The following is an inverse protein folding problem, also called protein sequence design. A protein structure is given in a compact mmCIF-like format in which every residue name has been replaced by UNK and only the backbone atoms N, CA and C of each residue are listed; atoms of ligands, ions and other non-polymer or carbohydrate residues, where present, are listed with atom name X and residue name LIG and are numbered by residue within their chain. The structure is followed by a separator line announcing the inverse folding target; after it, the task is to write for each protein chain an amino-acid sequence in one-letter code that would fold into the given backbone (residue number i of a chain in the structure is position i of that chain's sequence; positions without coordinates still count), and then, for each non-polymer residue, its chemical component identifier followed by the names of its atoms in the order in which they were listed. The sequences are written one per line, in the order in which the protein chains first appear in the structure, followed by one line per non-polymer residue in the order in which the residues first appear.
data_IF_832308860542
#
_entry.id   IF_832308860542
#
_cell.length_a   1.000
_cell.length_b   1.000
_cell.length_c   1.000
_cell.angle_alpha   90.00
_cell.angle_beta   90.00
_cell.angle_gamma   90.00
#
_symmetry.space_group_name_H-M   'P 1'
#
loop_
_entity.id
_entity.type
_entity.pdbx_description
1 polymer ?
#
# COMPACT_ATOMS: atom_id res chain seq x y z
N UNK A 1 -10.45 -7.19 13.53
CA UNK A 1 -9.51 -6.89 12.59
C UNK A 1 -9.41 -7.72 11.09
N UNK A 2 -9.85 -8.93 10.91
CA UNK A 2 -9.66 -10.21 10.11
C UNK A 2 -11.44 -9.87 9.17
N UNK A 3 -12.12 -9.67 9.82
CA UNK A 3 -13.72 -9.48 9.77
C UNK A 3 -13.91 -8.45 8.92
N UNK A 4 -13.56 -7.13 9.24
CA UNK A 4 -13.15 -6.04 9.24
C UNK A 4 -12.81 -6.00 7.34
N UNK A 5 -11.34 -6.54 7.49
CA UNK A 5 -10.85 -6.21 6.43
C UNK A 5 -11.93 -7.14 5.04
N UNK A 6 -11.99 -8.18 5.99
CA UNK A 6 -12.58 -9.48 4.83
C UNK A 6 -14.27 -8.55 4.16
N UNK A 7 -14.82 -7.84 5.19
CA UNK A 7 -15.84 -7.07 4.97
C UNK A 7 -15.64 -5.48 3.87
N UNK A 8 -14.52 -4.94 4.33
CA UNK A 8 -14.10 -4.18 3.63
C UNK A 8 -13.59 -4.53 2.59
N UNK A 9 -13.41 -5.47 1.93
CA UNK A 9 -12.50 -6.12 0.60
C UNK A 9 -14.32 -6.52 0.02
N UNK A 10 -15.53 -7.26 0.42
CA UNK A 10 -16.88 -7.44 -0.32
C UNK A 10 -17.07 -6.15 -0.13
N UNK A 11 -17.26 -5.24 0.35
CA UNK A 11 -17.80 -4.05 -0.01
C UNK A 11 -17.03 -3.40 -1.60
N UNK A 12 -15.90 -3.25 -1.57
CA UNK A 12 -14.93 -2.85 -2.87
C UNK A 12 -15.12 -3.67 -4.09
N UNK A 13 -15.73 -5.04 -3.30
CA UNK A 13 -15.79 -5.75 -4.67
C UNK A 13 -16.96 -5.79 -5.30
N UNK A 14 -18.18 -5.43 -4.75
CA UNK A 14 -19.63 -4.87 -4.66
C UNK A 14 -19.65 -3.48 -5.65
N UNK A 15 -18.93 -3.01 -5.33
CA UNK A 15 -18.76 -1.09 -6.27
C UNK A 15 -18.07 -1.86 -7.28
N UNK A 16 -17.06 -2.42 -7.67
CA UNK A 16 -16.42 -2.91 -8.96
C UNK A 16 -17.18 -3.47 -9.47
N UNK A 17 -18.56 -4.30 -9.40
CA UNK A 17 -19.14 -4.33 -10.06
C UNK A 17 -20.09 -3.58 -10.64
N UNK A 18 -20.77 -2.84 -10.03
CA UNK A 18 -21.29 -1.67 -10.12
C UNK A 18 -20.44 -0.52 -11.15
N UNK A 19 -19.38 -0.13 -10.56
CA UNK A 19 -18.69 0.75 -11.90
C UNK A 19 -18.42 -0.10 -13.42
N UNK A 20 -18.16 -1.60 -13.15
CA UNK A 20 -18.44 -2.14 -14.51
C UNK A 20 -19.48 -2.30 -15.48
N UNK A 21 -20.79 -1.86 -14.70
CA UNK A 21 -22.09 -1.77 -15.34
C UNK A 21 -22.07 -0.43 -15.56
N UNK A 22 -21.70 0.53 -15.22
CA UNK A 22 -21.89 1.80 -15.49
C UNK A 22 -20.71 1.93 -16.56
N UNK A 23 -19.76 2.16 -16.84
CA UNK A 23 -19.28 1.69 -18.39
C UNK A 23 -19.94 1.09 -19.02
N UNK A 24 -20.43 -0.22 -19.06
CA UNK A 24 -21.15 -0.71 -20.04
C UNK A 24 -22.17 0.10 -20.41
N UNK A 25 -22.70 0.99 -19.44
CA UNK A 25 -24.56 1.54 -20.23
C UNK A 25 -23.87 2.80 -20.24
N UNK A 26 -22.55 3.37 -20.07
CA UNK A 26 -22.19 4.68 -20.93
C UNK A 26 -21.87 4.21 -22.13
N UNK A 27 -20.98 3.02 -22.72
CA UNK A 27 -20.24 2.44 -23.64
C UNK A 27 -21.74 2.21 -24.75
N UNK A 28 -22.96 2.06 -23.90
CA UNK A 28 -23.94 1.71 -24.76
C UNK A 28 -24.82 3.13 -25.29
N UNK A 29 -24.60 3.99 -24.29
CA UNK A 29 -25.17 5.07 -24.85
C UNK A 29 -24.28 6.08 -25.77
N UNK A 30 -23.08 5.63 -26.16
CA UNK A 30 -22.06 6.83 -26.59
C UNK A 30 -21.39 7.61 -25.66
N UNK A 31 -22.13 7.78 -24.46
CA UNK A 31 -21.12 8.60 -23.39
C UNK A 31 -19.73 8.49 -22.99
N UNK A 32 -18.67 8.27 -23.57
CA UNK A 32 -17.31 8.20 -23.94
C UNK A 32 -16.42 8.99 -23.00
N UNK A 33 -17.17 9.83 -22.15
CA UNK A 33 -16.59 10.98 -21.13
C UNK A 33 -16.89 10.41 -19.87
N UNK A 34 -17.97 10.08 -19.83
CA UNK A 34 -18.77 9.40 -18.51
C UNK A 34 -17.82 7.70 -18.30
N UNK A 35 -17.71 7.40 -19.01
CA UNK A 35 -17.37 5.93 -19.67
C UNK A 35 -15.89 5.93 -18.89
N UNK A 36 -15.17 6.93 -19.69
CA UNK A 36 -13.82 6.92 -19.05
C UNK A 36 -13.67 7.67 -17.31
N UNK A 37 -14.89 8.75 -16.76
CA UNK A 37 -14.51 9.05 -15.40
C UNK A 37 -14.68 7.42 -14.68
N UNK A 38 -15.47 6.70 -14.90
CA UNK A 38 -15.73 5.49 -14.37
C UNK A 38 -14.52 4.29 -14.18
N UNK A 39 -14.06 4.53 -15.68
CA UNK A 39 -13.11 3.64 -15.60
C UNK A 39 -11.52 4.05 -14.92
N UNK A 40 -11.95 5.12 -14.99
CA UNK A 40 -10.54 6.00 -13.69
C UNK A 40 -10.73 5.96 -12.20
N UNK A 41 -12.40 5.51 -12.37
CA UNK A 41 -12.36 5.03 -10.75
C UNK A 41 -12.26 4.00 -10.35
N UNK A 42 -12.40 2.86 -11.27
CA UNK A 42 -12.20 1.51 -11.65
C UNK A 42 -11.13 1.33 -11.48
N UNK A 43 -10.15 2.20 -11.94
CA UNK A 43 -8.64 1.83 -12.27
C UNK A 43 -7.95 2.07 -10.12
N UNK A 44 -8.31 2.93 -9.94
CA UNK A 44 -8.28 3.63 -8.19
C UNK A 44 -9.05 2.17 -7.51
N UNK A 45 -9.76 1.99 -7.82
CA UNK A 45 -10.25 1.11 -6.78
C UNK A 45 -9.87 -0.04 -6.68
N UNK A 46 -9.70 -0.88 -8.07
CA UNK A 46 -8.68 -1.80 -8.80
C UNK A 46 -7.27 -1.95 -7.70
N UNK A 47 -6.90 -0.89 -7.12
CA UNK A 47 -5.57 -0.94 -6.67
C UNK A 47 -5.43 -0.77 -5.37
N UNK A 48 -6.78 -0.19 -4.77
CA UNK A 48 -7.42 -0.65 -3.48
C UNK A 48 -7.33 -1.73 -3.08
N UNK A 49 -8.25 -2.59 -3.73
CA UNK A 49 -8.32 -4.29 -3.63
C UNK A 49 -7.25 -4.83 -3.90
N UNK A 50 -6.29 -4.51 -4.71
CA UNK A 50 -5.22 -5.17 -4.43
C UNK A 50 -3.97 -4.71 -3.20
N UNK A 51 -4.06 -3.96 -2.96
CA UNK A 51 -3.88 -3.78 -1.21
C UNK A 51 -4.09 -4.34 -0.28
N UNK A 52 -5.74 -3.87 -0.20
CA UNK A 52 -6.18 -5.48 0.79
C UNK A 52 -6.03 -6.59 0.59
N UNK A 53 -6.54 -7.15 -0.28
CA UNK A 53 -6.36 -8.55 -0.69
C UNK A 53 -4.46 -9.21 -0.55
N UNK A 54 -3.06 -7.60 -0.82
CA UNK A 54 -2.40 -8.47 -0.48
C UNK A 54 -2.16 -8.51 1.33
N UNK A 55 -3.07 -7.87 2.06
CA UNK A 55 -2.76 -7.28 3.50
C UNK A 55 -3.40 -8.80 4.07
N UNK A 56 -4.86 -9.50 3.49
CA UNK A 56 -5.00 -10.51 4.10
C UNK A 56 -4.46 -11.88 3.62
N UNK A 57 -3.63 -11.93 2.23
CA UNK A 57 -2.77 -12.67 1.85
C UNK A 57 -1.35 -12.60 0.86
N UNK A 58 -0.49 -11.76 1.62
CA UNK A 58 0.88 -11.75 1.08
C UNK A 58 1.22 -12.08 -0.34
N UNK A 59 0.88 -13.49 -0.70
CA UNK A 59 1.21 -13.96 -1.86
C UNK A 59 0.01 -14.03 -3.12
N UNK A 60 -1.02 -12.78 -2.56
CA UNK A 60 -2.30 -12.71 -3.52
C UNK A 60 -2.08 -12.39 -5.13
N UNK A 61 -0.84 -10.96 -4.93
CA UNK A 61 -0.42 -10.93 -6.83
C UNK A 61 -0.36 -11.79 -7.31
N UNK A 62 1.20 -12.79 -6.53
CA UNK A 62 1.59 -14.20 -7.55
C UNK A 62 0.77 -14.98 -7.73
N UNK A 63 -0.93 -15.33 -7.09
CA UNK A 63 -1.53 -16.02 -7.17
C UNK A 63 -2.48 -15.54 -8.31
N UNK A 64 -3.08 -14.05 -7.90
CA UNK A 64 -3.48 -13.81 -9.28
C UNK A 64 -2.83 -13.86 -10.59
N UNK A 65 -1.54 -13.21 -10.50
CA UNK A 65 -0.49 -13.26 -11.61
C UNK A 65 -0.70 -14.65 -12.50
N UNK A 66 -0.59 -15.75 -11.63
CA UNK A 66 -0.58 -17.56 -12.30
C UNK A 66 -2.19 -17.54 -12.67
N UNK A 67 -3.09 -17.05 -12.11
CA UNK A 67 -4.24 -17.31 -12.42
C UNK A 67 -5.03 -16.17 -13.89
N UNK A 68 -4.30 -15.30 -13.89
CA UNK A 68 -4.59 -14.59 -15.67
C UNK A 68 -3.49 -15.14 -16.41
N UNK A 69 -2.82 -16.07 -15.89
CA UNK A 69 -1.89 -16.75 -17.12
C UNK A 69 -2.43 -18.03 -17.45
N UNK A 70 -3.00 -18.67 -16.39
CA UNK A 70 -3.78 -19.98 -16.61
C UNK A 70 -5.00 -19.31 -17.57
N UNK A 71 -5.79 -18.50 -17.50
CA UNK A 71 -6.65 -18.16 -18.16
C UNK A 71 -6.48 -17.49 -19.84
N UNK A 72 -5.13 -16.99 -19.72
CA UNK A 72 -5.23 -16.52 -21.15
C UNK A 72 -4.60 -17.70 -21.77
N UNK A 73 -3.57 -18.76 -21.43
CA UNK A 73 -3.29 -20.11 -22.11
C UNK A 73 -4.75 -20.91 -22.33
N UNK A 74 -5.64 -20.79 -21.47
CA UNK A 74 -6.67 -21.80 -21.65
C UNK A 74 -7.65 -21.07 -23.29
N UNK A 75 -7.73 -19.72 -23.13
CA UNK A 75 -8.30 -18.92 -24.23
C UNK A 75 -7.36 -19.19 -25.54
N UNK A 76 -6.28 -19.30 -25.72
CA UNK A 76 -5.26 -19.64 -26.25
C UNK A 76 -5.50 -21.03 -26.94
N UNK A 77 -5.31 -21.54 -26.36
CA UNK A 77 -5.27 -23.21 -26.96
C UNK A 77 -6.61 -23.55 -27.66
N UNK A 78 -8.04 -22.97 -27.22
CA UNK A 78 -9.29 -23.08 -27.64
C UNK A 78 -9.04 -22.46 -28.92
N UNK A 79 -8.39 -21.43 -29.49
CA UNK A 79 -8.38 -20.21 -30.50
C UNK A 79 -7.14 -21.43 -31.67
N UNK A 80 -5.77 -21.98 -31.13
CA UNK A 80 -4.90 -22.03 -31.50
C UNK A 80 -5.31 -23.12 -32.48
N UNK A 81 -4.66 -22.84 -33.95
CA UNK A 81 -4.84 -23.96 -34.95
C UNK A 81 -3.72 -24.82 -35.32
N UNK A 82 -2.32 -24.54 -34.70
CA UNK A 82 -1.52 -25.40 -34.76
C UNK A 82 -1.05 -26.63 -33.81
N UNK A 83 -1.18 -28.29 -33.62
CA UNK A 83 -1.64 -28.74 -32.95
C UNK A 83 0.18 -29.04 -32.25
N UNK A 84 1.03 -28.13 -32.79
CA UNK A 84 2.55 -28.02 -32.21
C UNK A 84 2.39 -27.12 -31.25
N UNK A 85 1.86 -25.88 -30.86
CA UNK A 85 1.60 -24.65 -30.39
C UNK A 85 0.89 -25.16 -29.42
N UNK A 86 -0.44 -26.02 -29.91
CA UNK A 86 -1.51 -26.01 -28.57
C UNK A 86 -0.81 -27.23 -27.69
N UNK A 87 0.16 -28.19 -27.88
CA UNK A 87 1.18 -28.77 -27.08
C UNK A 87 1.71 -28.33 -26.31
N UNK A 88 2.58 -27.42 -27.05
CA UNK A 88 3.09 -26.05 -26.18
C UNK A 88 2.58 -25.71 -25.16
N UNK A 89 1.53 -24.42 -25.57
CA UNK A 89 0.12 -23.96 -24.42
C UNK A 89 -0.20 -24.65 -23.26
N UNK A 90 -0.22 -26.47 -23.67
CA UNK A 90 -1.06 -27.15 -22.42
C UNK A 90 0.51 -27.28 -21.71
N UNK A 91 1.74 -27.79 -22.32
CA UNK A 91 2.84 -27.83 -20.83
C UNK A 91 2.70 -26.44 -20.17
N UNK A 92 3.33 -25.47 -20.54
CA UNK A 92 2.89 -23.88 -20.28
C UNK A 92 1.41 -24.09 -19.22
N UNK A 93 0.64 -24.52 -19.56
CA UNK A 93 -0.82 -24.48 -18.44
C UNK A 93 -0.37 -25.62 -17.20
N UNK A 94 0.03 -26.61 -17.64
CA UNK A 94 0.25 -27.76 -16.67
C UNK A 94 1.16 -27.21 -15.69
N UNK A 95 2.36 -26.14 -16.07
CA UNK A 95 3.46 -25.48 -14.77
C UNK A 95 2.88 -24.36 -14.35
N UNK A 96 1.97 -23.63 -15.06
CA UNK A 96 1.40 -22.57 -14.12
C UNK A 96 0.84 -23.10 -13.07
N UNK A 97 -0.05 -24.28 -13.90
CA UNK A 97 -1.13 -24.86 -12.53
C UNK A 97 -0.30 -25.09 -11.35
N UNK A 98 0.63 -26.20 -11.41
CA UNK A 98 1.34 -26.42 -10.14
C UNK A 98 2.14 -25.30 -9.57
N UNK A 99 2.26 -24.22 -9.87
CA UNK A 99 2.88 -23.33 -9.16
C UNK A 99 1.56 -22.73 -8.41
N UNK A 100 0.83 -22.61 -8.96
CA UNK A 100 -0.28 -21.86 -8.02
C UNK A 100 -0.89 -23.06 -6.93
N UNK A 101 -0.64 -24.12 -7.02
CA UNK A 101 -0.85 -25.03 -6.12
C UNK A 101 0.02 -25.17 -5.29
N UNK A 102 0.97 -24.78 -5.40
CA UNK A 102 2.49 -24.15 -4.55
C UNK A 102 2.45 -23.28 -4.28
N UNK A 103 1.82 -22.23 -4.42
CA UNK A 103 1.59 -21.00 -3.90
C UNK A 103 0.50 -21.23 -2.72
N UNK A 104 -1.18 -22.04 -2.53
CA UNK A 104 -2.16 -22.49 -2.67
C UNK A 104 -1.90 -23.09 -1.54
N UNK A 105 -0.64 -24.09 -1.43
CA UNK A 105 -0.18 -24.75 0.33
C UNK A 105 0.46 -23.85 0.98
N UNK A 106 0.99 -22.94 0.63
CA UNK A 106 1.70 -21.98 1.87
C UNK A 106 0.26 -21.21 2.66
N UNK A 107 1.17 -21.44 3.90
CA UNK A 107 -0.49 -21.43 4.81
C UNK A 107 -0.12 -19.48 5.33
N UNK A 108 -1.21 -19.08 5.24
CA UNK A 108 -1.60 -17.38 5.79
C UNK A 108 -1.05 -17.04 6.80
N UNK A 109 -0.29 -16.33 7.12
CA UNK A 109 0.59 -16.22 8.43
C UNK A 109 -0.86 -15.40 9.55
N UNK A 110 -0.63 -16.12 10.39
CA UNK A 110 -1.82 -15.75 11.51
C UNK A 110 -1.86 -13.99 11.48
N UNK A 111 -2.51 -13.38 11.50
CA UNK A 111 -2.91 -11.86 11.80
C UNK A 111 -3.24 -12.01 13.48
N UNK A 112 -1.85 -10.95 13.96
CA UNK A 112 -1.22 -10.89 15.16
C UNK A 112 -3.31 -10.25 15.85
N UNK A 113 -3.57 -10.90 16.77
CA UNK A 113 -5.28 -10.35 17.27
C UNK A 113 -4.55 -9.26 18.34
N UNK A 114 -3.81 -8.27 18.53
CA UNK A 114 -3.43 -6.81 19.61
C UNK A 114 -3.97 -5.98 19.27
N UNK A 115 -4.65 -5.47 19.90
CA UNK A 115 -5.13 -4.56 20.30
C UNK A 115 -4.16 -3.06 20.40
N UNK A 116 -2.88 -3.47 20.80
CA UNK A 116 -1.78 -2.12 20.80
C UNK A 116 -0.51 -3.07 20.48
N UNK A 117 -0.01 -2.13 19.71
CA UNK A 117 1.12 -2.44 18.67
C UNK A 117 2.16 -1.74 18.97
N UNK A 118 3.52 -2.70 19.31
CA UNK A 118 5.07 -2.17 19.81
C UNK A 118 4.98 -0.33 19.15
N UNK A 119 4.54 -0.35 18.00
CA UNK A 119 4.73 1.23 17.16
C UNK A 119 3.11 2.22 18.25
N UNK A 120 2.83 1.75 18.49
CA UNK A 120 1.39 2.06 19.31
C UNK A 120 2.28 2.84 20.62
N UNK A 121 2.90 2.04 21.23
CA UNK A 121 3.22 2.27 23.00
C UNK A 121 4.37 3.20 22.60
N UNK A 122 5.09 2.67 21.27
CA UNK A 122 6.06 3.83 21.12
C UNK A 122 6.01 5.02 20.90
N UNK A 123 4.71 5.42 20.07
CA UNK A 123 4.41 6.74 19.65
C UNK A 123 3.69 7.27 20.98
N UNK A 124 3.32 6.34 21.88
CA UNK A 124 2.41 7.13 23.45
C UNK A 124 3.55 7.68 23.95
N UNK A 125 4.93 7.01 23.95
CA UNK A 125 6.10 7.11 24.97
C UNK A 125 6.74 8.29 24.27
N UNK A 126 6.87 8.48 22.56
CA UNK A 126 7.09 10.04 22.09
C UNK A 126 6.38 10.91 22.75
N UNK A 127 4.59 11.25 22.49
CA UNK A 127 4.11 12.12 23.11
C UNK A 127 3.82 12.04 24.64
N UNK A 128 4.40 11.45 25.72
CA UNK A 128 4.31 11.40 27.26
C UNK A 128 6.11 12.11 26.98
N UNK A 129 6.73 12.22 26.11
CA UNK A 129 8.01 12.52 26.00
C UNK A 129 9.36 11.75 26.62
N UNK A 130 8.66 10.69 27.00
CA UNK A 130 9.43 9.52 27.66
C UNK A 130 10.85 9.06 26.52
N UNK A 131 10.81 9.24 25.26
CA UNK A 131 11.72 9.26 24.00
C UNK A 131 11.45 10.72 23.62
N UNK A 132 12.72 11.00 22.66
CA UNK A 132 13.01 12.19 22.35
C UNK A 132 12.76 12.38 21.17
N UNK A 133 13.16 11.41 20.36
CA UNK A 133 12.89 11.53 19.07
C UNK A 133 12.26 9.79 18.79
N UNK A 134 11.96 9.44 17.40
CA UNK A 134 11.61 8.13 16.75
C UNK A 134 11.57 8.23 15.58
N UNK A 135 12.31 7.30 14.73
CA UNK A 135 12.29 7.06 13.88
C UNK A 135 11.48 5.99 12.66
N UNK A 136 10.57 5.90 12.23
CA UNK A 136 10.23 4.78 11.34
C UNK A 136 11.17 4.52 9.59
N UNK A 137 11.57 3.09 10.26
CA UNK A 137 12.53 3.24 8.73
C UNK A 137 11.44 2.76 7.89
N UNK A 138 11.04 2.95 6.27
CA UNK A 138 10.75 2.25 5.45
C UNK A 138 11.24 1.71 4.65
N UNK A 139 12.61 1.66 4.01
CA UNK A 139 13.31 1.07 3.80
C UNK A 139 15.07 1.41 3.58
N UNK A 140 15.63 0.53 4.32
CA UNK A 140 16.88 0.57 5.16
C UNK A 140 18.08 1.00 3.39
N UNK A 141 17.91 0.29 2.84
CA UNK A 141 18.90 0.51 1.67
C UNK A 141 18.93 1.46 1.51
N UNK A 142 17.74 2.66 0.89
CA UNK A 142 17.19 3.73 0.29
C UNK A 142 17.53 4.46 1.67
N UNK A 143 17.70 4.37 2.84
CA UNK A 143 17.70 5.58 3.87
C UNK A 143 16.27 6.40 3.58
N UNK A 144 15.44 5.15 3.34
CA UNK A 144 14.04 6.25 3.32
C UNK A 144 13.15 5.89 4.79
N UNK A 145 12.92 7.21 5.69
CA UNK A 145 12.36 6.72 7.08
C UNK A 145 11.44 7.71 6.90
N UNK A 146 10.33 7.88 7.80
CA UNK A 146 9.47 8.93 8.68
C UNK A 146 10.52 9.63 10.27
N UNK A 147 10.93 10.60 10.17
CA UNK A 147 11.48 11.18 12.15
C UNK A 147 10.12 11.38 12.55
N UNK A 148 10.12 11.54 13.66
CA UNK A 148 8.83 12.18 14.48
C UNK A 148 9.57 12.78 15.40
N UNK A 149 9.16 13.96 16.29
CA UNK A 149 9.69 14.72 16.99
C UNK A 149 8.36 15.54 17.91
N UNK A 150 8.39 15.46 19.34
CA UNK A 150 7.10 15.91 19.78
C UNK A 150 7.83 17.26 20.83
N UNK A 151 7.24 18.44 20.57
CA UNK A 151 7.46 19.30 21.57
C UNK A 151 6.57 20.60 21.20
N UNK A 152 6.52 21.05 22.54
CA UNK A 152 5.62 21.91 23.32
C UNK A 152 4.29 22.05 22.56
N UNK A 153 3.45 20.73 22.84
CA UNK A 153 2.34 20.29 22.12
C UNK A 153 2.13 20.09 20.44
N UNK A 154 3.00 20.00 19.98
CA UNK A 154 3.40 19.91 18.30
C UNK A 154 4.05 18.50 18.18
N UNK A 155 3.39 18.13 17.25
CA UNK A 155 4.46 16.48 16.67
C UNK A 155 4.87 16.74 15.44
N UNK A 156 5.83 16.67 15.15
CA UNK A 156 6.57 16.82 14.10
C UNK A 156 6.79 15.62 13.54
N UNK A 157 6.43 15.59 12.03
CA UNK A 157 6.75 14.00 10.55
C UNK A 157 7.09 14.93 10.08
N UNK A 158 8.37 14.59 9.71
CA UNK A 158 9.68 14.95 9.08
C UNK A 158 9.97 13.61 7.47
N UNK A 159 9.88 13.68 6.86
CA UNK A 159 10.25 13.10 5.52
C UNK A 159 11.68 13.61 4.65
N UNK A 160 12.91 12.91 5.44
CA UNK A 160 14.17 13.88 4.96
C UNK A 160 14.47 13.50 3.81
N UNK A 161 15.83 14.24 2.76
CA UNK A 161 16.36 13.70 2.01
C UNK A 161 15.24 13.46 0.69
N UNK A 162 14.06 14.09 0.35
CA UNK A 162 13.38 14.55 -0.85
C UNK A 162 13.90 14.59 -2.10
N UNK A 163 14.81 15.73 -2.12
CA UNK A 163 15.66 16.62 -3.41
C UNK A 163 16.53 14.97 -3.91
N UNK A 164 17.40 14.32 -2.93
CA UNK A 164 18.47 12.81 -2.96
C UNK A 164 17.30 11.58 -3.88
N UNK A 165 16.31 11.64 -2.89
CA UNK A 165 15.58 10.57 -3.12
C UNK A 165 15.19 10.57 -4.84
N UNK A 166 14.28 11.62 -4.81
CA UNK A 166 14.21 12.40 -6.60
C UNK A 166 15.24 11.93 -7.29
N UNK A 167 16.32 12.65 -7.07
CA UNK A 167 17.60 12.44 -8.07
C UNK A 167 17.60 10.79 -7.98
N UNK A 168 18.01 10.39 -7.02
CA UNK A 168 17.58 8.17 -7.29
C UNK A 168 16.42 7.99 -7.50
N UNK A 169 15.20 8.13 -8.23
CA UNK A 169 14.07 7.97 -8.50
C UNK A 169 13.49 6.51 -7.14
N UNK A 170 13.48 7.39 -6.21
CA UNK A 170 13.20 6.68 -5.07
C UNK A 170 11.80 7.29 -4.48
N UNK A 171 11.68 8.78 -4.98
CA UNK A 171 10.51 9.38 -4.92
C UNK A 171 10.27 10.33 -6.21
N UNK A 172 8.95 9.99 -6.81
CA UNK A 172 8.03 11.02 -7.94
C UNK A 172 7.57 12.11 -7.16
N UNK A 173 7.03 12.65 -8.02
CA UNK A 173 6.28 14.16 -8.27
C UNK A 173 5.16 13.25 -7.88
N UNK A 174 4.48 12.56 -7.89
CA UNK A 174 3.52 11.82 -7.48
C UNK A 174 3.52 11.72 -6.19
N UNK A 175 4.71 11.50 -5.57
CA UNK A 175 4.60 10.82 -4.33
C UNK A 175 4.77 12.07 -3.48
N UNK A 176 5.36 13.14 -4.18
CA UNK A 176 5.03 14.17 -3.49
C UNK A 176 3.88 15.09 -3.19
N UNK A 177 3.19 15.12 -4.43
CA UNK A 177 2.06 15.37 -4.06
C UNK A 177 0.94 15.04 -3.63
N UNK A 178 1.51 13.63 -3.24
CA UNK A 178 0.50 12.70 -2.11
C UNK A 178 0.71 13.08 -0.71
N UNK A 179 1.92 13.64 -0.83
CA UNK A 179 2.11 13.86 0.57
C UNK A 179 1.98 15.52 0.61
N UNK A 180 1.78 16.36 -0.09
CA UNK A 180 1.31 17.40 0.17
C UNK A 180 -0.24 17.27 0.65
N UNK A 181 -0.86 16.44 -0.38
CA UNK A 181 -3.10 15.85 -0.13
C UNK A 181 -2.19 15.94 1.53
N UNK A 182 -1.71 15.49 2.01
CA UNK A 182 -1.68 14.88 3.70
C UNK A 182 -1.31 15.86 4.47
N UNK A 183 -1.22 16.89 4.06
CA UNK A 183 -0.60 18.42 4.48
C UNK A 183 0.78 18.51 5.32
N UNK A 184 1.25 17.40 4.07
CA UNK A 184 3.12 17.73 4.68
C UNK A 184 3.28 19.25 3.07
N UNK A 185 4.08 20.13 4.20
CA UNK A 185 4.88 21.15 3.48
C UNK A 185 6.25 20.95 2.77
N UNK A 186 6.71 20.83 1.92
CA UNK A 186 7.66 20.64 1.08
C UNK A 186 9.03 22.24 1.71
N UNK A 187 10.43 22.41 2.04
CA UNK A 187 10.65 23.30 2.52
C UNK A 187 11.39 24.03 1.26
N UNK A 188 11.64 25.18 1.64
CA UNK A 188 12.30 26.14 0.07
C UNK A 188 13.46 25.31 -0.45
N UNK A 189 14.50 25.26 0.38
CA UNK A 189 15.39 23.85 0.20
C UNK A 189 14.59 22.75 -0.51
N UNK A 190 13.42 22.22 -0.59
CA UNK A 190 12.96 21.18 -1.09
C UNK A 190 13.52 19.87 -0.82
N UNK A 191 14.74 20.04 0.62
CA UNK A 191 15.27 18.71 1.04
C UNK A 191 14.75 17.96 1.84
N UNK A 192 12.95 18.40 2.26
CA UNK A 192 12.81 17.88 3.36
C UNK A 192 11.14 18.03 3.04
N UNK A 193 9.93 16.78 3.41
CA UNK A 193 8.73 17.30 3.58
C UNK A 193 8.11 16.91 5.21
N UNK A 194 7.59 18.12 5.62
CA UNK A 194 7.27 18.48 6.81
C UNK A 194 6.14 18.56 7.42
N UNK A 195 5.01 17.46 8.25
CA UNK A 195 3.99 17.66 8.54
C UNK A 195 3.69 18.34 10.03
N UNK A 196 3.32 18.81 10.49
CA UNK A 196 2.86 19.32 11.56
C UNK A 196 1.48 19.32 12.72
N UNK A 197 1.21 18.32 13.55
CA UNK A 197 -0.20 17.82 14.03
C UNK A 197 -0.09 18.56 15.53
N UNK A 198 -0.90 19.18 15.41
CA UNK A 198 -1.04 20.10 17.03
C UNK A 198 -2.94 19.64 17.57
N UNK A 199 -2.94 19.80 18.75
CA UNK A 199 -3.85 19.39 19.34
C UNK A 199 -4.18 18.55 20.97
N UNK A 200 -4.72 17.77 21.44
CA UNK A 200 -4.28 16.98 22.52
C UNK A 200 -3.95 15.54 21.90
N UNK A 201 -3.56 14.70 22.95
CA UNK A 201 -2.26 13.82 22.22
C UNK A 201 -3.21 12.73 21.93
N UNK A 202 -4.22 12.17 22.10
CA UNK A 202 -4.94 11.11 21.65
C UNK A 202 -5.61 11.90 20.15
N UNK A 203 -5.97 13.16 20.03
CA UNK A 203 -6.44 13.18 18.51
C UNK A 203 -5.13 13.43 17.30
N UNK A 204 -4.00 14.31 18.30
CA UNK A 204 -2.50 13.65 17.33
C UNK A 204 -2.06 12.79 16.87
N UNK A 205 -2.59 11.78 18.12
CA UNK A 205 -1.81 10.12 17.55
C UNK A 205 -3.11 9.52 16.50
N UNK A 206 -4.01 9.48 16.62
CA UNK A 206 -5.12 9.17 15.72
C UNK A 206 -4.70 9.96 14.10
N UNK A 207 -5.32 11.28 14.14
CA UNK A 207 -4.46 11.99 12.58
C UNK A 207 -3.29 11.07 12.36
N UNK A 208 -2.03 10.96 13.57
CA UNK A 208 -0.69 10.33 12.66
C UNK A 208 -1.00 8.80 11.91
N UNK A 209 -1.90 8.10 12.52
CA UNK A 209 -2.30 6.56 12.39
C UNK A 209 -2.61 6.61 10.93
N UNK A 210 -3.85 7.74 11.04
CA UNK A 210 -4.40 7.54 9.57
C UNK A 210 -3.43 8.23 8.13
N UNK A 211 -2.73 9.42 8.81
CA UNK A 211 -1.52 9.67 7.81
C UNK A 211 -0.42 8.46 7.46
N UNK A 212 0.01 7.73 8.40
CA UNK A 212 0.64 7.03 8.35
C UNK A 212 0.49 5.51 7.81
N UNK A 213 -0.94 5.12 7.75
CA UNK A 213 -1.83 4.22 7.14
C UNK A 213 -1.39 4.73 5.16
N UNK A 214 -1.92 5.82 5.25
CA UNK A 214 -2.02 6.51 3.58
C UNK A 214 -0.80 6.76 3.30
N UNK A 215 0.21 7.07 3.82
CA UNK A 215 1.80 7.22 3.54
C UNK A 215 2.07 5.40 3.25
N UNK A 216 2.19 4.39 3.54
CA UNK A 216 2.24 3.17 3.98
C UNK A 216 2.34 2.41 2.52
N UNK A 217 0.70 2.24 2.04
CA UNK A 217 -0.20 1.88 1.76
C UNK A 217 -0.91 2.23 0.60
N UNK A 218 -1.42 3.66 0.32
CA UNK A 218 -0.89 4.52 -0.86
C UNK A 218 -0.19 4.88 -1.72
N UNK A 219 1.17 5.18 -0.73
CA UNK A 219 1.69 5.75 -1.72
C UNK A 219 3.41 5.18 -1.78
N UNK A 220 3.66 4.45 -1.07
CA UNK A 220 5.01 3.61 -1.07
C UNK A 220 4.57 2.10 -1.87
N UNK A 221 3.62 1.50 -1.28
CA UNK A 221 3.01 0.22 -1.59
C UNK A 221 3.71 -0.55 -0.80
N UNK A 222 3.47 -1.09 0.69
CA UNK A 222 3.86 -1.49 1.53
C UNK A 222 5.06 -2.88 1.28
N UNK A 223 4.47 -3.17 0.54
CA UNK A 223 6.02 -4.64 -0.30
C UNK A 223 7.01 -3.96 -0.83
N UNK A 224 7.17 -2.84 -1.09
CA UNK A 224 7.93 -2.28 -1.38
C UNK A 224 9.47 -2.40 -0.24
N UNK A 225 9.17 -2.63 0.63
CA UNK A 225 10.20 -2.91 2.16
C UNK A 225 10.06 -4.38 3.07
N UNK A 226 10.32 -5.20 2.05
CA UNK A 226 10.63 -6.80 2.17
C UNK A 226 11.62 -6.54 3.32
N UNK A 227 11.55 -6.69 5.15
CA UNK A 227 11.97 -6.86 5.97
C UNK A 227 12.93 -5.71 6.21
N UNK A 228 12.88 -4.40 5.53
CA UNK A 228 13.79 -3.54 5.73
C UNK A 228 13.20 -2.55 6.66
N UNK A 229 12.02 -2.37 6.89
CA UNK A 229 10.96 -1.75 7.93
C UNK A 229 11.39 -2.02 9.62
N UNK A 230 11.61 -1.27 9.98
CA UNK A 230 11.96 -1.25 11.56
C UNK A 230 11.88 0.64 12.43
N UNK A 231 11.28 0.26 13.49
CA UNK A 231 11.63 1.27 14.48
C UNK A 231 12.41 1.67 15.08
N UNK A 232 13.42 3.04 14.74
CA UNK A 232 14.38 3.09 16.08
C UNK A 232 13.78 4.24 17.11
N UNK A 233 14.26 4.18 18.17
CA UNK A 233 13.77 5.26 18.92
C UNK A 233 15.68 5.64 20.10
N UNK A 234 15.71 6.46 20.54
CA UNK A 234 16.41 6.68 21.99
C UNK A 234 15.76 7.36 23.07
N UNK A 235 15.78 6.76 24.02
CA UNK A 235 15.41 7.01 25.49
C UNK A 235 16.35 7.93 25.97
N UNK A 236 15.76 9.07 26.57
CA UNK A 236 15.88 9.84 27.48
C UNK A 236 17.27 9.48 28.54
N UNK A 237 18.30 9.31 28.61
CA UNK A 237 19.38 9.10 29.61
C UNK A 237 18.43 9.84 30.96
N UNK A 238 18.06 8.92 31.74
CA UNK A 238 18.01 9.32 32.87
C UNK A 238 19.35 10.32 33.81
N UNK A 239 18.88 11.69 34.08
CA UNK A 239 19.57 12.77 34.71
C UNK A 239 18.50 12.69 35.90
#
# INVERSE_FOLDING_TARGET
MDNQLKLLISLYEEEKVQLQKLIHECLGETEYLLAHYHSQALYQLNGRLQTLKNIDDKLFDQKDFRQRRIDSLQKRIEVESSDYMKEHYVKDLQRANEELEKLNQIPKPATSSGNETLFDETLKKLVDKKIKNLKLILKKADNLFLGFRYSKKILKVTLPYVKQHTKKWILYDDNINSFKNLGFNLTESETKLILTLTGDKDEILNRLKLVLSKVVFEIFYFKEFDNESFIEFTDKASR
#
